data_IF_803995719206
#
_entry.id   IF_803995719206
#
_cell.length_a   1.000
_cell.length_b   1.000
_cell.length_c   1.000
_cell.angle_alpha   90.00
_cell.angle_beta   90.00
_cell.angle_gamma   90.00
#
_symmetry.space_group_name_H-M   'P 1'
#
loop_
_entity.id
_entity.type
_entity.pdbx_description
1 polymer ?
#
# COMPACT_ATOMS: atom_id res chain seq x y z
N UNK A 1 22.36 -6.81 52.59
CA UNK A 1 21.69 -5.97 51.80
C UNK A 1 22.50 -6.74 50.47
N UNK A 2 20.99 -6.17 49.82
CA UNK A 2 21.05 -7.15 48.44
C UNK A 2 21.65 -6.10 47.44
N UNK A 3 22.80 -6.23 46.56
CA UNK A 3 23.48 -5.34 45.54
C UNK A 3 22.42 -5.87 44.14
N UNK A 4 22.18 -4.16 44.11
CA UNK A 4 21.39 -3.89 42.86
C UNK A 4 22.44 -4.25 41.98
N UNK A 5 22.19 -5.19 40.89
CA UNK A 5 22.80 -5.55 39.47
C UNK A 5 22.26 -3.94 38.70
N UNK A 6 23.35 -3.33 38.31
CA UNK A 6 23.25 -2.13 37.70
C UNK A 6 22.86 -2.64 36.15
N UNK A 7 22.11 -2.29 35.94
CA UNK A 7 21.60 -2.36 34.42
C UNK A 7 22.95 -1.80 33.77
N UNK A 8 22.80 -3.04 32.64
CA UNK A 8 24.40 -2.33 32.07
C UNK A 8 23.44 -2.22 30.52
N UNK A 9 23.60 -0.70 30.14
CA UNK A 9 23.07 -0.17 29.04
C UNK A 9 23.11 -1.31 27.34
N UNK A 10 22.69 -1.57 27.52
CA UNK A 10 22.45 -2.27 26.06
C UNK A 10 21.85 -1.23 24.86
N UNK A 11 23.25 -1.53 24.11
CA UNK A 11 23.32 -0.85 22.57
C UNK A 11 22.06 -1.17 21.93
N UNK A 12 21.53 -0.46 21.36
CA UNK A 12 20.55 -0.92 20.01
C UNK A 12 21.05 -1.88 18.69
N UNK A 13 20.58 -2.76 18.49
CA UNK A 13 21.18 -3.76 17.32
C UNK A 13 21.16 -2.55 16.09
N UNK A 14 22.40 -3.09 15.36
CA UNK A 14 22.30 -2.50 13.82
C UNK A 14 20.78 -2.13 13.25
N UNK A 15 20.41 -3.34 12.87
CA UNK A 15 19.06 -3.45 12.52
C UNK A 15 18.21 -2.57 12.96
N UNK A 16 18.23 -2.47 14.52
CA UNK A 16 17.02 -1.73 15.34
C UNK A 16 17.31 0.16 15.05
N UNK A 17 18.84 0.21 15.09
CA UNK A 17 19.06 2.01 14.73
C UNK A 17 18.71 2.14 12.87
N UNK A 18 18.75 1.21 11.94
CA UNK A 18 18.27 1.73 11.00
C UNK A 18 16.51 1.76 10.95
N UNK A 19 16.29 0.73 11.27
CA UNK A 19 15.06 0.56 11.14
C UNK A 19 14.16 1.89 12.00
N UNK A 20 14.50 2.28 13.27
CA UNK A 20 14.49 2.95 13.98
C UNK A 20 14.12 4.24 12.96
N UNK A 21 15.45 5.09 12.04
CA UNK A 21 15.72 5.90 11.44
C UNK A 21 14.71 6.03 10.28
N UNK A 22 15.00 5.05 9.85
CA UNK A 22 13.54 4.94 8.40
C UNK A 22 12.25 5.00 9.03
N UNK A 23 11.76 4.80 10.11
CA UNK A 23 10.56 5.40 10.49
C UNK A 23 10.58 6.78 11.40
N UNK A 24 11.62 7.24 11.71
CA UNK A 24 11.71 8.52 11.79
C UNK A 24 11.43 9.51 10.79
N UNK A 25 12.41 9.19 8.95
CA UNK A 25 12.34 9.80 8.16
C UNK A 25 10.41 9.49 7.58
N UNK A 26 10.17 8.07 7.81
CA UNK A 26 8.80 8.05 7.02
C UNK A 26 7.93 9.19 7.89
N UNK A 27 7.70 9.27 8.93
CA UNK A 27 6.86 10.59 9.97
C UNK A 27 7.38 11.44 9.01
N UNK A 28 8.52 12.05 9.22
CA UNK A 28 8.54 13.52 8.63
C UNK A 28 8.23 13.40 7.22
N UNK A 29 8.41 12.74 6.22
CA UNK A 29 7.72 12.69 5.00
C UNK A 29 6.69 12.84 4.53
N UNK A 30 5.98 11.85 5.89
CA UNK A 30 4.30 11.98 5.54
C UNK A 30 3.36 13.34 5.65
N UNK A 31 4.68 14.16 6.65
CA UNK A 31 3.75 15.68 6.79
C UNK A 31 4.67 16.55 5.27
N UNK A 32 5.99 16.44 5.09
CA UNK A 32 6.82 17.37 4.32
C UNK A 32 6.82 17.04 2.59
N UNK A 33 5.92 15.89 2.30
CA UNK A 33 5.75 15.49 0.65
C UNK A 33 6.85 13.89 0.25
N UNK A 34 5.28 13.22 -0.35
CA UNK A 34 5.17 11.94 -0.02
C UNK A 34 6.13 11.41 -1.20
N UNK A 35 7.27 12.12 -1.93
CA UNK A 35 8.33 11.81 -2.42
C UNK A 35 8.89 11.25 -2.11
N UNK A 36 9.88 11.70 -0.16
CA UNK A 36 10.42 11.19 0.29
C UNK A 36 10.94 10.30 1.04
N UNK A 37 9.33 9.07 0.27
CA UNK A 37 9.09 8.02 0.80
C UNK A 37 9.97 7.12 0.21
N UNK A 38 10.10 7.37 -1.31
CA UNK A 38 11.25 6.64 -2.16
C UNK A 38 12.22 6.86 -1.76
N UNK A 39 12.99 7.79 -1.10
CA UNK A 39 14.47 7.84 -0.59
C UNK A 39 14.39 7.24 0.96
N UNK A 40 13.46 7.57 1.79
CA UNK A 40 13.11 6.50 2.91
C UNK A 40 13.62 5.38 2.97
N UNK A 41 12.73 4.73 1.71
CA UNK A 41 13.00 2.85 1.51
C UNK A 41 13.87 2.86 1.03
N UNK A 42 14.52 3.29 0.24
CA UNK A 42 15.74 3.03 -0.52
C UNK A 42 17.02 3.16 0.47
N UNK A 43 17.05 4.39 1.34
CA UNK A 43 17.92 4.22 1.87
C UNK A 43 17.92 3.48 3.43
N UNK A 44 16.98 2.93 3.91
CA UNK A 44 16.74 1.82 5.17
C UNK A 44 17.05 0.42 3.93
N UNK A 45 16.61 0.15 3.39
CA UNK A 45 16.92 -1.31 2.38
C UNK A 45 18.22 -1.15 2.09
N UNK A 46 18.93 0.27 1.49
CA UNK A 46 20.23 0.08 0.82
C UNK A 46 21.23 0.00 2.44
N UNK A 47 20.54 0.17 3.52
CA UNK A 47 21.84 -0.45 4.54
C UNK A 47 21.92 -1.89 5.35
N UNK A 48 19.95 -2.43 4.64
CA UNK A 48 19.98 -3.75 5.19
C UNK A 48 19.89 -4.67 3.93
N UNK A 49 21.11 -4.11 2.90
CA UNK A 49 21.04 -5.03 1.89
C UNK A 49 21.61 -6.74 2.33
N UNK A 50 22.17 -6.84 3.39
CA UNK A 50 22.39 -8.32 4.19
C UNK A 50 21.10 -9.21 4.48
N UNK A 51 20.25 -8.85 4.36
CA UNK A 51 19.28 -9.41 4.97
C UNK A 51 18.67 -10.25 3.25
N UNK A 52 18.64 -9.70 1.88
CA UNK A 52 18.53 -10.98 1.16
C UNK A 52 19.23 -12.32 1.09
N UNK A 53 20.16 -12.93 2.28
CA UNK A 53 20.37 -14.34 2.74
C UNK A 53 18.99 -15.15 2.88
N UNK A 54 18.04 -14.35 3.12
CA UNK A 54 16.54 -14.80 3.82
C UNK A 54 15.53 -14.81 2.56
N UNK A 55 15.91 -14.34 0.90
CA UNK A 55 14.69 -14.26 0.25
C UNK A 55 13.90 -15.44 -0.05
N UNK A 56 14.23 -16.52 1.04
CA UNK A 56 13.49 -17.73 0.55
C UNK A 56 11.86 -17.56 1.04
N UNK A 57 12.41 -16.16 2.17
CA UNK A 57 10.94 -15.53 2.79
C UNK A 57 9.76 -15.16 1.62
N UNK A 58 9.97 -14.85 0.48
CA UNK A 58 8.75 -13.96 -0.08
C UNK A 58 8.86 -15.17 -1.05
N UNK A 59 9.46 -16.84 -1.08
CA UNK A 59 8.74 -17.69 -1.82
C UNK A 59 8.25 -16.94 -3.25
N UNK A 60 7.10 -18.31 -3.72
CA UNK A 60 6.59 -18.14 -4.73
C UNK A 60 5.61 -16.62 -5.40
N UNK A 61 5.39 -15.70 -4.38
CA UNK A 61 5.30 -14.40 -4.21
C UNK A 61 6.46 -13.77 -5.13
N UNK A 62 7.52 -14.03 -4.46
CA UNK A 62 8.83 -13.14 -4.92
C UNK A 62 9.07 -13.87 -6.02
N UNK A 63 8.53 -14.93 -6.51
CA UNK A 63 9.12 -15.57 -8.05
C UNK A 63 7.99 -15.03 -9.05
N UNK A 64 7.25 -14.64 -8.93
CA UNK A 64 6.17 -13.95 -9.70
C UNK A 64 6.12 -12.29 -9.98
N UNK A 65 6.93 -11.88 -8.74
CA UNK A 65 7.56 -10.17 -9.04
C UNK A 65 8.08 -10.44 -9.38
N UNK A 66 9.30 -11.17 -9.67
CA UNK A 66 10.72 -11.64 -10.85
C UNK A 66 9.85 -11.59 -12.12
N UNK A 67 9.31 -12.69 -12.48
CA UNK A 67 8.41 -12.58 -13.11
C UNK A 67 7.76 -11.37 -14.18
N UNK A 68 7.13 -11.05 -13.19
CA UNK A 68 6.34 -9.68 -13.62
C UNK A 68 7.54 -8.14 -14.26
N UNK A 69 8.20 -8.20 -13.16
CA UNK A 69 9.50 -7.77 -13.78
C UNK A 69 10.22 -7.74 -14.40
N UNK A 70 10.66 -9.03 -15.06
CA UNK A 70 10.82 -9.10 -16.36
C UNK A 70 10.15 -8.67 -17.85
N UNK A 71 9.06 -9.74 -16.97
CA UNK A 71 7.88 -9.08 -18.27
C UNK A 71 7.70 -7.54 -18.26
N UNK A 72 7.35 -6.59 -17.53
CA UNK A 72 7.87 -5.19 -17.32
C UNK A 72 8.92 -4.80 -18.58
N UNK A 73 9.89 -5.21 -17.61
CA UNK A 73 11.38 -4.79 -18.80
C UNK A 73 11.26 -5.47 -20.54
N UNK A 74 10.60 -6.47 -20.63
CA UNK A 74 10.83 -6.99 -21.81
C UNK A 74 9.85 -6.03 -22.68
N UNK A 75 8.88 -5.16 -22.07
CA UNK A 75 7.76 -4.16 -22.42
C UNK A 75 8.01 -2.92 -22.87
N UNK A 76 9.00 -2.47 -21.83
CA UNK A 76 9.92 -1.17 -22.10
C UNK A 76 10.69 -1.03 -23.37
N UNK A 77 11.17 0.46 -23.32
CA UNK A 77 11.86 0.68 -24.72
C UNK A 77 12.94 0.34 -24.36
N UNK A 78 13.54 -0.41 -23.76
CA UNK A 78 15.22 -1.03 -23.18
C UNK A 78 15.78 -1.46 -24.29
N UNK A 79 15.09 -2.60 -24.78
CA UNK A 79 15.38 -3.36 -25.55
C UNK A 79 15.35 -2.73 -27.37
N UNK A 80 14.21 -1.75 -27.67
CA UNK A 80 14.37 -1.13 -28.52
C UNK A 80 15.70 -0.34 -28.63
N UNK A 81 15.75 0.23 -27.70
CA UNK A 81 17.05 1.80 -27.66
C UNK A 81 17.73 1.19 -27.72
N UNK A 82 18.22 -0.68 -26.84
CA UNK A 82 19.16 -1.34 -27.45
C UNK A 82 19.54 -1.89 -28.54
N UNK A 83 18.56 -2.15 -29.26
CA UNK A 83 18.73 -2.91 -30.82
C UNK A 83 19.28 -1.44 -32.02
N UNK A 84 18.28 -0.45 -31.51
CA UNK A 84 18.90 0.77 -32.33
C UNK A 84 19.90 1.44 -32.05
N UNK A 85 20.78 0.88 -30.94
CA UNK A 85 22.16 1.22 -30.92
C UNK A 85 21.53 3.43 -30.11
N UNK A 86 20.73 3.11 -29.14
CA UNK A 86 20.43 4.51 -28.94
C UNK A 86 21.57 4.63 -27.90
N UNK A 87 21.97 5.96 -28.13
CA UNK A 87 22.81 7.09 -27.34
C UNK A 87 22.49 7.18 -25.73
N UNK A 88 22.64 5.79 -24.76
CA UNK A 88 22.41 6.30 -23.64
C UNK A 88 23.34 7.23 -22.83
N UNK A 89 24.08 8.33 -23.72
CA UNK A 89 24.61 9.53 -22.88
C UNK A 89 23.59 10.51 -23.54
N UNK A 90 22.83 10.79 -24.33
CA UNK A 90 21.89 11.54 -24.13
C UNK A 90 20.70 11.63 -23.31
N UNK A 91 21.13 10.57 -22.69
CA UNK A 91 20.10 11.04 -21.38
C UNK A 91 20.88 11.71 -19.98
N UNK A 92 20.19 13.12 -19.91
CA UNK A 92 20.90 14.11 -18.96
C UNK A 92 20.76 13.45 -17.40
N UNK A 93 19.95 12.15 -17.30
CA UNK A 93 20.15 11.89 -16.09
C UNK A 93 19.28 10.59 -15.97
N UNK A 94 19.74 9.00 -15.29
CA UNK A 94 18.98 8.23 -15.37
C UNK A 94 17.99 7.76 -14.30
N UNK A 95 17.29 9.23 -14.30
CA UNK A 95 16.11 9.29 -13.23
C UNK A 95 15.03 9.19 -14.25
N UNK A 96 15.09 9.34 -15.76
CA UNK A 96 14.03 9.50 -17.14
C UNK A 96 13.84 8.01 -16.97
N UNK A 97 14.42 7.31 -16.38
CA UNK A 97 14.55 5.68 -16.68
C UNK A 97 13.54 5.05 -15.97
N UNK A 98 12.15 5.01 -16.25
CA UNK A 98 11.45 4.37 -15.16
C UNK A 98 11.37 3.11 -14.90
N UNK A 99 11.93 2.08 -16.47
CA UNK A 99 11.77 1.02 -16.07
C UNK A 99 13.48 0.87 -14.99
N UNK A 100 14.15 1.12 -15.10
CA UNK A 100 15.31 1.24 -14.44
C UNK A 100 14.79 1.13 -12.85
N UNK A 101 14.20 2.13 -12.46
CA UNK A 101 13.95 2.80 -10.97
C UNK A 101 13.08 1.88 -10.50
N UNK A 102 11.82 1.18 -11.30
CA UNK A 102 11.15 -0.39 -11.05
C UNK A 102 11.78 -1.74 -10.86
N UNK A 103 12.66 -2.09 -11.40
CA UNK A 103 14.13 -2.92 -11.23
C UNK A 103 14.87 -3.03 -10.32
N UNK A 104 15.27 -1.55 -9.80
CA UNK A 104 16.06 -1.21 -8.83
C UNK A 104 15.30 -1.42 -7.40
N UNK A 105 14.05 -0.84 -7.34
CA UNK A 105 13.01 -1.16 -5.97
C UNK A 105 12.63 -1.93 -5.46
N UNK A 106 12.65 -3.23 -6.03
CA UNK A 106 12.81 -4.32 -5.43
C UNK A 106 13.84 -4.97 -4.54
N UNK A 107 15.18 -4.67 -4.90
CA UNK A 107 16.02 -4.56 -4.05
C UNK A 107 16.14 -3.97 -3.03
N UNK A 108 16.18 -2.50 -3.00
CA UNK A 108 16.19 -1.78 -1.70
C UNK A 108 14.86 -2.90 -0.53
N UNK A 109 13.64 -2.38 -1.44
CA UNK A 109 12.33 -2.68 -0.77
C UNK A 109 11.96 -3.92 0.16
N UNK A 110 12.69 -4.65 -0.95
CA UNK A 110 12.85 -6.69 -0.37
C UNK A 110 13.66 -6.53 1.00
N UNK A 111 14.81 -5.76 0.59
CA UNK A 111 15.58 -5.85 2.02
C UNK A 111 15.28 -5.26 3.27
N UNK A 112 14.44 -4.17 2.97
CA UNK A 112 13.88 -3.58 4.48
C UNK A 112 12.71 -4.45 4.72
N UNK A 113 12.15 -5.26 3.99
CA UNK A 113 11.06 -6.13 4.30
C UNK A 113 11.25 -7.20 4.79
N UNK A 114 12.63 -7.46 4.57
CA UNK A 114 13.61 -8.94 5.25
C UNK A 114 14.06 -8.49 6.27
N UNK A 115 14.38 -7.40 6.72
CA UNK A 115 14.88 -7.03 7.99
C UNK A 115 13.66 -6.92 8.82
N UNK A 116 12.56 -5.61 8.53
CA UNK A 116 11.48 -6.32 9.52
C UNK A 116 11.19 -7.72 9.86
N UNK A 117 11.36 -8.65 8.42
CA UNK A 117 10.50 -10.25 8.81
C UNK A 117 11.39 -10.53 10.23
N UNK A 118 12.70 -10.23 9.88
CA UNK A 118 13.51 -11.07 11.47
C UNK A 118 14.42 -10.20 12.41
N UNK A 119 13.12 -8.96 12.62
CA UNK A 119 12.90 -8.74 13.92
C UNK A 119 12.57 -9.40 15.49
N UNK A 120 13.45 -9.13 15.84
CA UNK A 120 12.53 -9.52 17.84
C UNK A 120 11.41 -9.26 18.08
N UNK A 121 10.76 -10.17 18.98
CA UNK A 121 9.46 -9.49 19.36
C UNK A 121 9.82 -8.47 20.18
N UNK A 122 10.71 -7.73 21.05
CA UNK A 122 11.28 -6.84 22.04
C UNK A 122 11.80 -5.57 21.13
N UNK A 123 12.87 -5.87 20.74
CA UNK A 123 13.19 -4.44 19.32
C UNK A 123 11.65 -3.71 18.16
N UNK A 124 11.01 -4.73 17.94
CA UNK A 124 9.74 -4.66 17.20
C UNK A 124 8.64 -3.94 18.17
N UNK A 125 8.54 -4.54 19.20
CA UNK A 125 7.82 -3.42 20.49
C UNK A 125 8.47 -2.09 20.74
N UNK A 126 9.47 -2.16 20.85
CA UNK A 126 9.81 -1.08 21.10
C UNK A 126 9.57 0.40 19.62
N UNK A 127 9.93 -0.16 18.77
CA UNK A 127 9.60 0.60 17.43
C UNK A 127 8.63 1.16 17.40
N UNK A 128 7.36 -0.09 17.14
CA UNK A 128 6.38 -0.19 17.13
C UNK A 128 5.45 1.32 18.20
N UNK A 129 5.77 0.71 19.04
CA UNK A 129 5.74 2.19 20.34
C UNK A 129 6.04 3.34 19.85
N UNK A 130 6.78 3.71 19.62
CA UNK A 130 7.55 4.78 18.89
C UNK A 130 6.67 5.74 17.74
N UNK A 131 6.75 4.25 17.17
CA UNK A 131 5.78 4.80 15.77
C UNK A 131 4.81 5.17 16.16
N UNK A 132 3.59 4.23 17.02
CA UNK A 132 2.12 4.35 17.39
C UNK A 132 2.12 6.17 18.08
N UNK A 133 3.40 6.83 18.65
CA UNK A 133 2.79 8.11 19.67
C UNK A 133 2.62 8.95 18.41
N UNK A 134 4.45 8.68 17.64
CA UNK A 134 4.41 9.61 16.57
C UNK A 134 3.57 9.84 15.42
N UNK A 135 2.75 8.94 15.38
CA UNK A 135 1.65 8.45 14.45
C UNK A 135 0.59 9.35 15.10
N UNK A 136 0.33 9.31 16.50
CA UNK A 136 -1.02 9.82 16.77
C UNK A 136 -0.76 11.89 16.66
N UNK A 137 0.64 11.73 17.10
CA UNK A 137 1.45 13.42 16.87
C UNK A 137 1.14 13.90 15.81
N UNK A 138 1.63 12.87 14.78
CA UNK A 138 1.05 13.56 13.20
C UNK A 138 -0.22 13.63 13.18
N UNK A 139 -1.01 12.60 13.46
CA UNK A 139 -2.61 12.59 13.10
C UNK A 139 -3.04 14.18 13.89
N UNK A 140 -2.69 14.32 15.00
CA UNK A 140 -2.61 16.00 15.72
C UNK A 140 -2.77 17.44 14.58
N UNK A 141 -0.90 17.10 14.31
CA UNK A 141 -0.65 17.51 13.46
C UNK A 141 -1.67 18.26 12.11
N UNK A 142 -1.99 16.83 11.44
CA UNK A 142 -2.44 17.26 9.60
C UNK A 142 -3.68 17.45 10.12
N UNK A 143 -4.53 17.19 11.10
CA UNK A 143 -6.14 17.75 11.28
C UNK A 143 -5.95 19.27 11.54
N UNK A 144 -4.92 19.56 12.46
CA UNK A 144 -4.65 21.09 12.62
C UNK A 144 -4.86 22.34 11.64
N UNK A 145 -3.72 21.76 10.88
CA UNK A 145 -3.01 22.12 9.55
C UNK A 145 -4.60 22.32 8.47
N UNK A 146 -5.08 20.81 8.71
CA UNK A 146 -6.34 20.75 7.18
C UNK A 146 -7.41 21.92 7.85
N UNK A 147 -7.70 21.91 9.42
CA UNK A 147 -8.44 22.78 9.77
C UNK A 147 -8.29 24.34 9.65
N UNK A 148 -7.29 24.58 9.91
CA UNK A 148 -6.63 25.95 9.00
C UNK A 148 -6.37 26.40 7.70
N UNK A 149 -6.84 25.24 6.84
CA UNK A 149 -6.87 25.76 5.37
C UNK A 149 -5.41 25.67 5.26
N UNK A 150 -4.58 24.30 5.52
CA UNK A 150 -3.04 24.17 5.45
C UNK A 150 -1.81 25.51 5.53
N UNK A 151 -2.77 26.03 6.50
CA UNK A 151 -1.64 27.02 7.10
C UNK A 151 -0.02 27.43 7.37
N UNK A 152 -0.19 25.98 8.18
CA UNK A 152 1.44 26.18 8.55
C UNK A 152 1.95 25.30 7.46
N UNK A 153 1.55 24.49 6.39
CA UNK A 153 2.08 24.00 5.28
C UNK A 153 2.36 25.13 4.18
N UNK A 154 1.63 26.21 4.53
CA UNK A 154 1.70 27.95 3.46
C UNK A 154 2.90 28.42 4.05
N UNK A 155 3.04 28.33 5.49
CA UNK A 155 4.34 29.44 6.47
C UNK A 155 5.78 28.49 5.70
N UNK A 156 5.90 27.32 6.10
CA UNK A 156 7.04 26.03 5.80
C UNK A 156 7.39 26.29 4.63
N UNK A 157 6.38 26.07 3.47
CA UNK A 157 6.78 26.78 1.72
C UNK A 157 7.39 27.92 1.69
N UNK A 158 6.59 28.53 2.06
CA UNK A 158 6.97 30.45 1.87
C UNK A 158 8.39 30.09 2.62
N UNK A 159 8.73 29.74 3.83
CA UNK A 159 10.62 29.73 4.73
C UNK A 159 11.26 29.28 3.51
N UNK A 160 10.58 27.63 3.11
CA UNK A 160 11.79 26.78 2.67
C UNK A 160 11.67 26.89 1.06
N UNK A 161 11.08 27.13 0.41
CA UNK A 161 11.36 26.99 -0.78
C UNK A 161 10.38 28.35 -1.23
N UNK A 162 9.12 28.22 -1.88
CA UNK A 162 8.47 29.39 -2.74
C UNK A 162 6.84 29.23 -1.38
N UNK A 163 6.01 30.70 -1.89
CA UNK A 163 4.85 30.27 -1.64
C UNK A 163 4.09 29.85 -2.54
N UNK A 164 2.99 29.09 -1.73
CA UNK A 164 1.80 28.17 -2.34
C UNK A 164 0.78 27.97 -2.26
N UNK A 165 -0.06 28.25 -3.51
CA UNK A 165 -1.66 28.36 -3.29
C UNK A 165 -2.46 27.84 -2.41
N UNK A 166 -3.15 28.40 -1.75
CA UNK A 166 -3.87 28.01 -0.69
C UNK A 166 -5.04 26.58 -1.35
N UNK A 167 -5.34 26.37 -2.37
CA UNK A 167 -5.92 25.19 -2.95
C UNK A 167 -5.13 24.34 -2.87
N UNK A 168 -3.55 24.33 -3.58
CA UNK A 168 -2.55 23.08 -3.87
C UNK A 168 -2.48 23.03 -2.02
N UNK A 169 -1.91 23.82 -1.40
CA UNK A 169 -1.66 23.42 0.03
C UNK A 169 -2.07 22.39 0.50
N UNK A 170 -4.03 22.50 0.55
CA UNK A 170 -4.83 21.48 0.92
C UNK A 170 -4.60 20.63 0.18
N UNK A 171 -4.20 20.18 -1.25
CA UNK A 171 -3.69 18.82 -1.44
C UNK A 171 -3.09 18.40 -1.21
N UNK A 172 -1.42 19.03 -1.05
CA UNK A 172 -0.81 18.40 0.07
C UNK A 172 -0.73 17.73 1.51
N UNK A 173 -1.42 18.55 2.06
CA UNK A 173 -1.20 18.02 3.19
C UNK A 173 -2.84 16.85 3.15
N UNK A 174 -3.43 16.93 2.16
CA UNK A 174 -4.22 15.95 1.89
C UNK A 174 -3.55 14.48 1.47
N UNK A 175 -2.45 14.15 1.06
CA UNK A 175 -1.60 13.46 0.55
C UNK A 175 -0.96 12.59 1.50
N UNK A 176 -1.19 13.53 2.94
CA UNK A 176 -0.56 12.82 3.88
C UNK A 176 -1.34 11.48 4.42
N UNK A 177 -2.71 11.88 4.45
CA UNK A 177 -4.02 10.93 5.03
C UNK A 177 -3.74 9.43 3.91
N UNK A 178 -3.04 9.41 3.01
CA UNK A 178 -3.36 8.20 2.23
C UNK A 178 -2.19 6.85 3.53
N UNK A 179 -1.41 7.72 3.98
CA UNK A 179 0.08 7.10 4.70
C UNK A 179 -0.96 6.65 5.87
N UNK A 180 -1.74 7.65 6.41
CA UNK A 180 -2.59 7.87 7.50
C UNK A 180 -3.37 6.55 7.64
N UNK A 181 -3.72 6.26 6.59
CA UNK A 181 -5.16 4.69 6.53
C UNK A 181 -4.45 3.80 6.18
N UNK A 182 -3.23 3.74 5.53
CA UNK A 182 -2.26 2.48 5.79
C UNK A 182 -1.61 2.12 6.65
N UNK A 183 -1.37 2.68 7.81
CA UNK A 183 -0.98 2.51 8.88
C UNK A 183 -1.98 2.47 9.93
N UNK A 184 -2.82 2.48 9.86
CA UNK A 184 -4.07 2.66 10.99
C UNK A 184 -3.75 0.64 11.27
N UNK A 185 -4.22 0.23 10.62
CA UNK A 185 -4.49 -1.40 10.69
C UNK A 185 -3.04 -1.87 11.27
N UNK A 186 -1.58 -1.94 11.15
CA UNK A 186 -0.46 -2.09 11.29
C UNK A 186 -0.24 -1.73 12.72
N UNK A 187 -0.68 -0.12 12.89
CA UNK A 187 -0.50 0.42 14.60
C UNK A 187 -1.83 0.07 15.62
N UNK A 188 -2.70 -0.70 15.06
CA UNK A 188 -3.90 -1.01 15.61
C UNK A 188 -3.39 -2.83 16.38
N UNK A 189 -3.05 -3.44 15.17
CA UNK A 189 -1.64 -4.41 15.68
C UNK A 189 -1.35 -4.31 16.69
N UNK A 190 -0.24 -3.68 16.52
CA UNK A 190 0.94 -3.61 17.84
C UNK A 190 0.16 -3.04 19.28
N UNK A 191 -0.80 -2.17 19.10
CA UNK A 191 -1.44 -1.70 20.18
C UNK A 191 -2.65 -2.02 20.59
N UNK A 192 -3.51 -3.75 20.35
CA UNK A 192 -4.53 -3.88 20.53
C UNK A 192 -4.68 -3.94 21.96
N UNK A 193 -4.18 -3.96 22.80
CA UNK A 193 -4.67 -3.94 24.15
C UNK A 193 -4.08 -3.00 25.05
N UNK A 194 -3.31 -1.66 24.74
CA UNK A 194 -2.29 -0.76 25.50
C UNK A 194 -3.41 0.48 25.58
N UNK A 195 -4.02 1.05 24.71
CA UNK A 195 -4.70 2.35 24.75
C UNK A 195 -5.77 2.79 23.47
N UNK A 196 -7.20 2.20 24.22
CA UNK A 196 -8.39 2.65 23.63
C UNK A 196 -8.62 3.91 23.04
N UNK A 197 -8.19 5.18 23.71
CA UNK A 197 -8.30 6.36 23.95
C UNK A 197 -7.83 6.45 22.57
N UNK A 198 -6.26 6.16 22.44
CA UNK A 198 -5.06 6.56 20.85
C UNK A 198 -5.95 6.07 20.02
N UNK A 199 -6.64 4.67 19.69
CA UNK A 199 -7.58 4.10 18.82
C UNK A 199 -8.46 5.09 17.99
N UNK A 200 -9.31 5.79 18.99
CA UNK A 200 -10.35 6.80 18.85
C UNK A 200 -9.65 7.95 18.30
N UNK A 201 -8.63 8.53 18.69
CA UNK A 201 -8.26 9.68 17.99
C UNK A 201 -7.10 9.54 16.66
N UNK A 202 -6.58 8.33 16.56
CA UNK A 202 -6.41 7.43 15.42
C UNK A 202 -7.63 7.29 14.19
N UNK A 203 -8.71 7.08 14.67
CA UNK A 203 -9.95 6.89 13.80
C UNK A 203 -9.96 7.81 13.69
N UNK A 204 -10.75 9.02 14.37
CA UNK A 204 -10.88 10.44 13.97
C UNK A 204 -10.30 10.63 13.18
N UNK A 205 -8.69 10.72 13.56
CA UNK A 205 -7.76 11.64 12.10
C UNK A 205 -8.02 10.58 10.62
N UNK A 206 -8.55 9.65 10.85
CA UNK A 206 -8.57 8.70 9.27
C UNK A 206 -9.62 9.20 8.72
N UNK A 207 -10.74 9.72 9.94
CA UNK A 207 -12.35 9.95 8.92
C UNK A 207 -11.74 11.76 8.54
N UNK A 208 -11.75 12.49 9.69
CA UNK A 208 -11.92 13.99 10.18
C UNK A 208 -10.47 14.85 8.49
N UNK A 209 -9.86 13.87 8.44
CA UNK A 209 -8.21 14.83 7.68
C UNK A 209 -8.75 14.63 6.40
N UNK A 210 -9.37 13.11 5.78
CA UNK A 210 -9.19 13.34 4.46
C UNK A 210 -11.47 13.89 4.34
N UNK A 211 -11.69 13.76 5.26
CA UNK A 211 -13.07 14.84 4.78
C UNK A 211 -12.96 16.61 4.85
N UNK A 212 -12.17 16.99 5.59
CA UNK A 212 -11.70 18.34 5.67
C UNK A 212 -10.86 18.85 4.54
N UNK A 213 -10.16 17.55 3.96
CA UNK A 213 -9.25 17.91 2.90
C UNK A 213 -10.19 17.87 1.58
N UNK A 214 -11.42 17.27 1.33
CA UNK A 214 -11.91 16.39 0.19
C UNK A 214 -11.45 15.57 -0.61
N UNK A 215 -10.16 14.25 0.37
CA UNK A 215 -9.29 13.36 -0.21
C UNK A 215 -10.95 11.76 -0.15
N UNK A 216 -11.53 12.01 -0.90
CA UNK A 216 -12.50 10.91 -0.89
C UNK A 216 -11.97 9.39 -0.92
N UNK A 217 -10.88 9.29 -1.68
CA UNK A 217 -9.93 8.09 -1.60
C UNK A 217 -9.33 7.38 -0.58
N UNK A 218 -8.43 8.08 0.52
CA UNK A 218 -8.20 7.45 1.69
C UNK A 218 -10.13 6.95 2.54
N UNK A 219 -10.78 8.18 2.64
CA UNK A 219 -11.77 7.53 3.17
C UNK A 219 -12.73 6.28 2.85
N UNK A 220 -12.67 6.48 1.45
CA UNK A 220 -13.08 4.46 1.05
C UNK A 220 -12.74 3.61 1.45
N UNK A 221 -11.25 3.60 1.05
CA UNK A 221 -10.25 2.60 2.08
C UNK A 221 -10.65 2.09 3.18
N UNK A 222 -10.45 3.30 3.99
CA UNK A 222 -10.79 2.99 5.17
C UNK A 222 -11.96 2.36 5.92
N UNK A 223 -13.24 2.69 4.91
CA UNK A 223 -14.66 2.05 5.14
C UNK A 223 -14.37 0.85 4.53
N UNK A 224 -13.86 0.53 3.40
CA UNK A 224 -13.64 -1.13 2.98
C UNK A 224 -12.85 -1.87 3.86
N UNK A 225 -12.26 -1.15 4.59
CA UNK A 225 -10.69 -2.06 5.22
C UNK A 225 -11.13 -2.53 6.19
N UNK A 226 -12.30 -1.18 6.91
CA UNK A 226 -13.50 -1.52 8.22
C UNK A 226 -14.07 -2.89 7.83
N UNK A 227 -14.87 -2.83 6.90
CA UNK A 227 -15.80 -3.79 6.60
C UNK A 227 -15.06 -5.44 6.41
N UNK A 228 -13.90 -5.61 5.70
CA UNK A 228 -13.15 -6.27 5.42
C UNK A 228 -12.27 -6.85 6.46
N UNK A 229 -11.77 -6.25 7.43
CA UNK A 229 -11.40 -6.31 8.79
C UNK A 229 -12.14 -7.25 9.42
N UNK A 230 -13.94 -6.41 9.80
CA UNK A 230 -14.63 -7.24 10.40
C UNK A 230 -15.57 -8.11 10.07
N UNK A 231 -15.82 -8.63 8.74
CA UNK A 231 -15.84 -9.55 8.22
C UNK A 231 -14.95 -11.07 8.04
N UNK A 232 -13.84 -10.34 8.20
CA UNK A 232 -12.74 -11.82 8.13
C UNK A 232 -12.46 -12.27 9.67
N UNK A 233 -12.92 -10.99 10.66
CA UNK A 233 -13.09 -11.48 12.30
C UNK A 233 -14.51 -12.30 12.57
N UNK A 234 -15.11 -11.62 11.54
CA UNK A 234 -16.45 -12.45 12.72
C UNK A 234 -17.08 -13.69 11.79
N UNK A 235 -16.49 -14.05 10.53
CA UNK A 235 -17.09 -14.82 9.58
C UNK A 235 -15.61 -15.30 8.76
N UNK A 236 -14.47 -16.33 9.48
CA UNK A 236 -13.82 -17.02 8.74
C UNK A 236 -13.88 -17.65 7.72
N UNK A 237 -15.09 -18.18 7.89
CA UNK A 237 -15.69 -19.49 6.53
C UNK A 237 -17.43 -18.77 6.61
N UNK A 238 -17.80 -18.69 4.94
CA UNK A 238 -18.76 -18.50 4.72
C UNK A 238 -19.21 -19.77 3.45
N UNK A 239 -20.13 -20.49 3.60
CA UNK A 239 -20.79 -21.54 2.81
C UNK A 239 -19.64 -22.51 2.65
N UNK A 240 -18.79 -23.06 3.67
CA UNK A 240 -18.00 -23.75 3.55
C UNK A 240 -16.82 -23.42 2.99
N UNK A 241 -16.00 -22.17 2.41
CA UNK A 241 -15.42 -21.46 1.81
C UNK A 241 -14.20 -20.68 2.99
N UNK A 242 -12.98 -20.80 3.40
CA UNK A 242 -12.39 -19.74 4.04
C UNK A 242 -12.91 -18.32 3.05
N UNK A 243 -12.89 -17.32 4.35
CA UNK A 243 -13.19 -16.08 3.52
C UNK A 243 -12.46 -15.31 2.69
N UNK A 244 -11.12 -15.87 3.37
CA UNK A 244 -9.89 -15.44 1.99
C UNK A 244 -9.59 -15.68 0.90
N UNK A 245 -9.80 -17.15 0.56
CA UNK A 245 -10.57 -17.79 -0.36
C UNK A 245 -11.69 -16.93 -1.42
N UNK A 246 -12.68 -16.82 -0.97
CA UNK A 246 -13.58 -16.15 -0.91
C UNK A 246 -13.01 -14.57 -1.47
N UNK A 247 -12.10 -14.22 -0.62
CA UNK A 247 -11.92 -12.28 -1.10
C UNK A 247 -10.73 -12.57 -1.87
N UNK A 248 -9.90 -13.52 -2.27
CA UNK A 248 -8.83 -13.35 -2.91
C UNK A 248 -9.21 -13.85 -4.68
N UNK A 249 -10.25 -14.94 -4.62
CA UNK A 249 -11.14 -15.26 -5.98
C UNK A 249 -12.00 -13.65 -6.40
N UNK A 250 -12.80 -13.24 -5.54
CA UNK A 250 -13.34 -11.33 -6.12
C UNK A 250 -12.26 -10.95 -6.60
N UNK A 251 -11.17 -10.64 -5.76
CA UNK A 251 -10.06 -9.37 -5.91
C UNK A 251 -9.29 -9.98 -7.03
N UNK A 252 -8.80 -11.19 -7.46
CA UNK A 252 -8.11 -12.17 -8.81
C UNK A 252 -9.69 -11.53 -9.94
N UNK A 253 -10.79 -11.82 -9.68
CA UNK A 253 -11.68 -11.42 -10.92
C UNK A 253 -11.79 -9.79 -11.18
N UNK A 254 -12.02 -9.05 -10.40
CA UNK A 254 -12.02 -7.34 -10.54
C UNK A 254 -10.62 -7.14 -11.00
N UNK A 255 -9.45 -7.39 -10.53
CA UNK A 255 -8.27 -6.97 -11.72
C UNK A 255 -8.34 -7.41 -12.83
N UNK A 256 -9.03 -8.75 -13.18
CA UNK A 256 -8.71 -9.86 -15.10
C UNK A 256 -9.76 -8.83 -15.50
N UNK A 257 -10.90 -8.52 -14.69
CA UNK A 257 -12.09 -8.19 -15.80
C UNK A 257 -12.69 -6.72 -15.21
N UNK A 258 -11.35 -5.90 -15.23
CA UNK A 258 -11.74 -4.15 -14.87
C UNK A 258 -12.26 -3.74 -16.17
N UNK A 259 -10.75 -3.77 -16.96
CA UNK A 259 -10.97 -3.36 -18.52
C UNK A 259 -12.39 -3.50 -19.09
N UNK A 260 -13.09 -5.16 -19.00
CA UNK A 260 -14.12 -5.60 -19.70
C UNK A 260 -15.20 -4.58 -18.79
N UNK A 261 -15.39 -4.86 -17.86
CA UNK A 261 -16.48 -4.24 -17.18
C UNK A 261 -16.39 -2.79 -17.51
N UNK A 262 -15.66 -1.78 -17.97
CA UNK A 262 -15.90 -0.38 -18.16
C UNK A 262 -15.61 -0.40 -19.67
N UNK A 263 -15.36 -1.19 -20.34
CA UNK A 263 -15.74 -0.99 -21.52
C UNK A 263 -17.56 -1.57 -21.95
N UNK A 264 -17.99 -2.66 -20.86
CA UNK A 264 -19.37 -2.77 -21.19
C UNK A 264 -20.15 -1.72 -20.55
N UNK A 265 -20.10 -0.55 -19.78
CA UNK A 265 -20.32 0.31 -19.17
C UNK A 265 -20.67 1.61 -19.88
N UNK A 266 -19.22 1.75 -20.97
CA UNK A 266 -19.26 2.47 -21.69
C UNK A 266 -19.99 2.32 -23.26
N UNK A 267 -20.14 1.03 -24.02
CA UNK A 267 -20.80 0.55 -24.84
C UNK A 267 -22.35 0.83 -24.20
N UNK A 268 -22.80 0.22 -22.96
CA UNK A 268 -24.23 0.54 -22.98
C UNK A 268 -24.30 2.14 -22.36
N UNK A 269 -23.60 2.85 -22.26
CA UNK A 269 -23.98 4.48 -22.29
C UNK A 269 -24.39 4.87 -20.72
N UNK A 270 -23.77 3.85 -19.53
CA UNK A 270 -24.41 3.58 -18.51
C UNK A 270 -23.64 4.83 -17.74
N UNK A 271 -21.99 5.06 -18.07
CA UNK A 271 -21.47 6.16 -17.76
C UNK A 271 -21.77 7.55 -17.50
N UNK A 272 -22.75 7.82 -18.48
CA UNK A 272 -23.37 8.94 -18.83
C UNK A 272 -24.43 9.26 -18.07
N UNK A 273 -25.18 8.19 -17.86
CA UNK A 273 -26.33 8.53 -17.18
C UNK A 273 -25.99 8.50 -15.57
N UNK A 274 -25.25 8.71 -15.18
CA UNK A 274 -24.00 8.87 -13.65
C UNK A 274 -23.40 9.70 -13.95
N UNK A 275 -22.92 10.48 -15.01
CA UNK A 275 -21.65 11.57 -15.28
C UNK A 275 -21.92 12.68 -14.53
N UNK A 276 -23.42 13.11 -14.38
CA UNK A 276 -24.31 14.85 -13.98
C UNK A 276 -24.00 14.21 -12.39
N UNK A 277 -24.08 13.53 -11.57
CA UNK A 277 -24.03 13.18 -9.93
C UNK A 277 -22.27 13.33 -9.55
N UNK A 278 -21.53 12.96 -10.44
CA UNK A 278 -20.04 12.98 -9.98
C UNK A 278 -19.58 14.19 -10.04
N UNK A 279 -18.70 14.52 -8.76
CA UNK A 279 -17.85 15.64 -9.24
C UNK A 279 -16.89 15.37 -10.07
N UNK A 280 -16.04 16.48 -10.58
CA UNK A 280 -15.37 16.44 -11.85
C UNK A 280 -14.13 15.77 -11.62
N UNK A 281 -13.53 15.73 -10.74
CA UNK A 281 -12.35 14.82 -11.22
C UNK A 281 -12.97 13.09 -10.84
N UNK A 282 -13.85 12.78 -10.38
CA UNK A 282 -14.68 11.65 -10.93
C UNK A 282 -15.00 11.26 -12.45
N UNK A 283 -15.69 12.37 -12.97
CA UNK A 283 -16.14 12.50 -14.32
C UNK A 283 -14.75 12.51 -14.98
N UNK A 284 -13.71 13.03 -14.66
CA UNK A 284 -12.61 12.92 -15.59
C UNK A 284 -12.00 11.94 -15.54
N UNK A 285 -11.91 10.91 -14.38
CA UNK A 285 -11.71 9.30 -14.15
C UNK A 285 -12.11 8.37 -15.16
N UNK A 286 -13.64 8.31 -15.20
CA UNK A 286 -14.26 8.11 -16.07
C UNK A 286 -13.50 8.51 -17.62
N UNK A 287 -13.64 9.22 -18.13
CA UNK A 287 -12.90 9.37 -19.84
C UNK A 287 -12.00 8.76 -19.53
N UNK A 288 -11.03 8.98 -18.60
CA UNK A 288 -10.04 8.23 -18.78
C UNK A 288 -9.70 6.78 -19.13
N UNK A 289 -10.30 6.33 -17.62
CA UNK A 289 -10.95 4.44 -17.90
C UNK A 289 -11.67 4.30 -19.21
N UNK A 290 -12.94 4.78 -19.50
CA UNK A 290 -13.14 4.66 -21.02
C UNK A 290 -12.46 4.35 -22.07
N UNK A 291 -11.41 5.78 -22.46
CA UNK A 291 -10.42 5.14 -23.06
C UNK A 291 -9.27 4.60 -23.25
N UNK A 292 -8.89 4.00 -21.77
CA UNK A 292 -7.70 3.20 -21.32
C UNK A 292 -8.47 1.72 -22.06
N UNK A 293 -9.34 1.57 -20.91
CA UNK A 293 -10.14 0.03 -21.59
C UNK A 293 -10.30 -0.06 -23.62
N UNK A 294 -10.94 0.93 -24.00
CA UNK A 294 -10.82 0.59 -25.81
C UNK A 294 -9.41 0.60 -25.89
N UNK A 295 -8.16 1.21 -25.52
CA UNK A 295 -6.89 0.97 -26.21
C UNK A 295 -6.47 -0.44 -25.59
N UNK A 296 -7.11 -0.94 -24.41
CA UNK A 296 -6.34 -1.99 -23.58
C UNK A 296 -7.07 -3.07 -24.94
N UNK A 297 -8.76 -3.27 -25.11
CA UNK A 297 -8.79 -4.18 -26.39
C UNK A 297 -8.07 -3.99 -27.37
N UNK A 298 -7.57 -3.22 -28.27
CA UNK A 298 -6.46 -3.26 -29.27
C UNK A 298 -5.36 -3.46 -29.53
N UNK A 299 -4.79 -4.19 -27.98
CA UNK A 299 -3.59 -4.98 -27.62
C UNK A 299 -4.12 -5.39 -26.84
N UNK A 300 -4.98 -6.58 -26.58
CA UNK A 300 -5.61 -7.24 -25.29
C UNK A 300 -4.25 -8.02 -25.04
N UNK A 301 -3.23 -8.56 -25.16
CA UNK A 301 -2.14 -9.71 -24.74
C UNK A 301 -1.18 -8.75 -24.22
N UNK A 302 -0.35 -8.05 -25.28
CA UNK A 302 0.68 -7.37 -25.23
C UNK A 302 0.60 -6.29 -24.14
N UNK A 303 -0.46 -5.16 -24.35
CA UNK A 303 -0.62 -3.88 -24.07
C UNK A 303 0.55 -3.02 -25.15
N UNK A 304 0.48 -1.72 -24.55
CA UNK A 304 0.96 -0.91 -25.13
C UNK A 304 2.39 -0.43 -24.82
N UNK A 305 3.01 -1.40 -23.59
CA UNK A 305 4.28 -1.02 -23.77
C UNK A 305 4.29 -0.49 -21.89
N UNK A 306 5.38 -0.89 -21.17
CA UNK A 306 5.64 0.09 -19.79
C UNK A 306 5.33 1.32 -20.28
N UNK A 307 5.05 1.79 -19.18
CA UNK A 307 4.80 3.29 -19.02
C UNK A 307 4.40 4.30 -20.32
N UNK A 308 3.50 3.52 -21.04
CA UNK A 308 3.07 4.34 -22.21
C UNK A 308 1.98 4.77 -22.01
N UNK A 309 1.34 4.96 -21.04
CA UNK A 309 -0.01 5.77 -20.25
C UNK A 309 0.40 7.28 -20.36
N UNK A 310 1.83 7.66 -20.59
CA UNK A 310 1.91 9.15 -20.43
C UNK A 310 2.20 9.50 -21.65
N UNK A 311 2.01 8.56 -22.60
CA UNK A 311 2.26 8.91 -23.99
C UNK A 311 0.96 9.35 -25.16
N UNK A 312 -0.46 9.31 -24.31
CA UNK A 312 -1.45 9.25 -24.63
C UNK A 312 -2.20 10.44 -24.52
N UNK A 313 -1.55 11.46 -24.12
CA UNK A 313 -1.63 13.09 -24.10
C UNK A 313 -2.52 13.37 -23.38
N UNK A 314 -3.70 14.69 -23.93
CA UNK A 314 -5.23 14.55 -23.01
C UNK A 314 -5.64 13.87 -22.67
N UNK A 315 -6.29 12.83 -23.41
CA UNK A 315 -6.59 11.23 -22.58
C UNK A 315 -6.25 10.94 -21.37
N UNK A 316 -5.03 10.91 -20.96
CA UNK A 316 -3.95 10.33 -20.16
C UNK A 316 -2.90 10.91 -19.97
N UNK A 317 -3.72 12.27 -18.89
CA UNK A 317 -2.60 13.60 -18.32
C UNK A 317 -1.01 12.90 -17.77
N UNK A 318 -1.13 11.77 -16.96
CA UNK A 318 -0.43 10.97 -16.38
C UNK A 318 -0.44 9.92 -16.43
N UNK A 319 -1.66 9.06 -15.64
CA UNK A 319 -1.56 7.55 -15.32
C UNK A 319 -3.22 7.30 -15.24
N UNK A 320 -3.65 6.37 -15.17
CA UNK A 320 -5.25 6.10 -15.47
C UNK A 320 -5.88 5.99 -14.02
N UNK A 321 -5.04 6.24 -13.08
CA UNK A 321 -5.38 6.70 -11.59
C UNK A 321 -5.94 5.16 -11.04
N UNK A 322 -6.21 3.88 -11.95
CA UNK A 322 -6.47 2.75 -11.89
C UNK A 322 -5.50 1.72 -12.13
N UNK A 323 -5.27 1.17 -11.01
CA UNK A 323 -3.73 0.11 -11.32
C UNK A 323 -4.74 -0.86 -12.41
N UNK A 324 -5.76 -1.77 -12.36
CA UNK A 324 -6.13 -2.85 -13.12
C UNK A 324 -6.01 -1.69 -15.01
N UNK A 325 -6.68 -1.18 -14.71
CA UNK A 325 -6.10 -0.48 -16.24
C UNK A 325 -4.86 0.23 -16.30
N UNK A 326 -4.04 0.47 -15.69
CA UNK A 326 -3.19 0.81 -16.18
C UNK A 326 -1.70 -0.43 -15.97
N UNK A 327 -1.85 -1.46 -15.69
CA UNK A 327 -0.95 -2.67 -15.93
C UNK A 327 -1.90 -3.22 -17.71
N UNK A 328 -3.28 -3.01 -17.54
CA UNK A 328 -4.16 -3.53 -18.27
C UNK A 328 -3.82 -2.99 -20.18
N UNK A 329 -3.86 -1.33 -19.54
CA UNK A 329 -2.94 -0.59 -20.68
C UNK A 329 -1.89 -0.82 -21.46
N UNK A 330 -0.72 -0.82 -20.23
CA UNK A 330 0.53 -1.22 -20.65
C UNK A 330 1.22 -2.87 -21.17
N UNK A 331 0.79 -3.45 -20.25
CA UNK A 331 1.34 -4.75 -19.86
C UNK A 331 0.38 -6.21 -20.64
N UNK A 332 -1.17 -5.70 -21.01
CA UNK A 332 -1.83 -6.26 -20.87
C UNK A 332 -2.65 -7.66 -20.24
N UNK A 333 -3.44 -8.14 -20.79
CA UNK A 333 -3.64 -9.50 -20.19
C UNK A 333 -2.82 -10.12 -19.38
N UNK A 334 -1.92 -10.48 -19.95
CA UNK A 334 -0.51 -11.12 -19.07
C UNK A 334 0.33 -10.97 -18.16
N UNK A 335 0.37 -9.10 -18.20
CA UNK A 335 0.55 -8.21 -17.25
C UNK A 335 -0.55 -8.51 -16.14
N UNK A 336 -1.95 -8.41 -16.48
CA UNK A 336 -3.40 -8.52 -15.75
C UNK A 336 -2.99 -9.86 -14.86
N UNK A 337 -2.70 -10.75 -15.08
CA UNK A 337 -2.77 -12.40 -14.73
C UNK A 337 -1.67 -12.04 -13.83
N UNK A 338 -0.54 -11.57 -13.94
CA UNK A 338 0.89 -11.94 -13.37
C UNK A 338 0.22 -11.05 -11.87
N UNK A 339 -0.20 -9.86 -12.11
CA UNK A 339 -0.80 -8.81 -11.17
C UNK A 339 -1.79 -9.81 -10.16
N UNK A 340 -2.82 -10.00 -10.71
CA UNK A 340 -3.79 -10.66 -9.77
C UNK A 340 -3.41 -11.83 -9.52
N UNK A 341 -2.63 -13.26 -10.16
CA UNK A 341 -1.70 -13.61 -9.36
C UNK A 341 -1.13 -13.61 -8.12
N UNK A 342 -0.05 -12.64 -8.20
CA UNK A 342 0.52 -11.86 -6.55
C UNK A 342 -0.17 -11.49 -5.93
N UNK A 343 -1.47 -10.85 -5.88
CA UNK A 343 -2.74 -10.45 -5.15
C UNK A 343 -3.28 -11.04 -4.30
N UNK A 344 -3.81 -12.93 -5.54
CA UNK A 344 -4.32 -13.64 -5.08
C UNK A 344 -3.09 -14.66 -4.15
N UNK A 345 -2.27 -14.78 -3.97
CA UNK A 345 -1.04 -15.83 -3.21
C UNK A 345 -1.02 -14.65 -2.35
N UNK A 346 -0.62 -13.31 -2.25
CA UNK A 346 -0.91 -12.44 -0.89
C UNK A 346 -1.43 -13.41 -0.22
N UNK A 347 -3.38 -12.83 -0.40
CA UNK A 347 -4.19 -13.13 0.37
C UNK A 347 -4.37 -14.37 0.76
N UNK A 348 -4.04 -15.43 -0.25
CA UNK A 348 -3.85 -17.09 0.27
C UNK A 348 -2.91 -17.25 1.60
N UNK A 349 -1.68 -16.47 1.25
CA UNK A 349 -0.83 -16.58 2.49
C UNK A 349 -1.20 -15.71 3.63
N UNK A 350 -1.93 -15.01 3.63
CA UNK A 350 -2.02 -14.36 5.06
C UNK A 350 -3.32 -15.18 5.01
N UNK A 351 -4.05 -16.04 4.62
CA UNK A 351 -5.46 -16.86 5.25
C UNK A 351 -4.92 -18.37 5.36
N UNK A 352 -3.27 -18.24 5.45
CA UNK A 352 -2.78 -19.73 5.57
C UNK A 352 -2.84 -19.88 6.98
N UNK A 353 -3.35 -21.46 7.64
CA UNK A 353 -4.26 -21.83 8.96
C UNK A 353 -5.15 -21.14 9.03
N UNK A 354 -6.15 -20.40 8.67
CA UNK A 354 -7.57 -19.73 8.81
C UNK A 354 -8.54 -20.85 8.77
N UNK A 355 -9.28 -20.91 9.98
CA UNK A 355 -10.28 -22.04 9.58
C UNK A 355 -10.70 -22.60 8.64
N UNK A 356 -10.59 -23.62 8.17
CA UNK A 356 -11.44 -24.44 6.64
C UNK A 356 -12.43 -25.03 6.99
N UNK A 357 -13.91 -25.08 6.75
CA UNK A 357 -15.18 -25.79 6.74
C UNK A 357 -14.43 -27.52 6.82
N UNK A 358 -14.59 -28.38 8.35
CA UNK A 358 -14.53 -30.09 8.06
C UNK A 358 -15.30 -30.26 6.41
N UNK A 359 -14.92 -31.02 5.77
CA UNK A 359 -16.08 -31.73 4.74
C UNK A 359 -17.33 -32.34 5.20
N UNK A 360 -17.55 -32.13 6.87
CA UNK A 360 -18.57 -32.53 7.74
C UNK A 360 -18.29 -31.97 9.00
N UNK A 361 -19.49 -31.03 8.99
CA UNK A 361 -19.73 -30.47 10.97
C UNK A 361 -20.69 -29.64 10.36
N UNK A 362 -22.08 -29.62 10.40
CA UNK A 362 -23.16 -28.59 11.13
C UNK A 362 -23.49 -28.76 12.82
N UNK A 363 -23.13 -29.37 12.72
CA UNK A 363 -22.89 -30.01 14.28
C UNK A 363 -22.38 -29.67 15.94
N UNK A 364 -21.34 -28.73 15.95
CA UNK A 364 -20.92 -28.23 16.58
C UNK A 364 -21.11 -27.12 16.90
N UNK A 365 -21.57 -26.44 16.85
CA UNK A 365 -22.18 -25.26 17.17
C UNK A 365 -22.49 -24.26 18.81
N UNK A 366 -21.90 -25.49 19.43
CA UNK A 366 -22.54 -24.84 20.91
C UNK A 366 -21.79 -25.24 21.94
N UNK A 367 -20.53 -25.91 22.02
CA UNK A 367 -19.82 -26.47 22.81
C UNK A 367 -18.76 -26.34 23.45
N UNK A 368 -17.81 -24.93 23.32
CA UNK A 368 -16.72 -24.50 23.25
C UNK A 368 -16.92 -23.23 23.61
N UNK A 369 -17.99 -22.78 24.58
CA UNK A 369 -17.60 -21.78 25.31
C UNK A 369 -16.85 -21.52 26.35
N UNK A 370 -16.08 -22.85 26.77
CA UNK A 370 -14.75 -22.74 27.44
C UNK A 370 -13.69 -23.23 27.47
N UNK A 371 -13.09 -22.48 27.41
CA UNK A 371 -11.67 -21.83 27.75
C UNK A 371 -10.70 -21.12 27.30
N UNK A 372 -10.54 -19.64 28.05
CA UNK A 372 -9.97 -18.40 27.98
C UNK A 372 -8.41 -19.23 28.22
N UNK A 373 -7.97 -19.23 27.22
CA UNK A 373 -6.62 -18.85 26.73
C UNK A 373 -6.88 -17.86 26.74
N UNK A 374 -5.28 -17.27 26.53
CA UNK A 374 -5.12 -15.79 26.76
C UNK A 374 -5.61 -15.37 24.97
N UNK A 375 -6.44 -14.88 24.20
CA UNK A 375 -6.55 -14.45 23.19
C UNK A 375 -5.34 -13.82 22.73
N UNK A 376 -4.15 -14.61 22.05
CA UNK A 376 -3.84 -14.44 21.22
C UNK A 376 -4.29 -13.67 19.65
N UNK A 377 -3.93 -12.45 19.74
CA UNK A 377 -4.21 -11.28 18.44
C UNK A 377 -3.92 -12.29 17.24
N UNK A 378 -5.06 -12.12 16.63
CA UNK A 378 -5.20 -12.95 15.30
C UNK A 378 -4.88 -11.91 14.29
N UNK A 379 -3.86 -11.97 13.58
CA UNK A 379 -3.20 -10.61 13.05
C UNK A 379 -3.95 -11.00 11.46
N UNK A 380 -4.08 -11.89 10.92
CA UNK A 380 -4.86 -11.85 9.65
C UNK A 380 -5.86 -11.12 9.56
N UNK A 381 -6.88 -10.64 9.83
CA UNK A 381 -8.28 -9.76 9.66
C UNK A 381 -7.15 -8.03 9.80
N UNK A 382 -5.93 -8.09 10.59
CA UNK A 382 -5.13 -6.62 10.58
C UNK A 382 -4.47 -6.35 9.09
N UNK A 383 -4.13 -7.71 8.38
CA UNK A 383 -3.29 -7.74 7.68
C UNK A 383 -4.22 -7.79 6.25
N UNK A 384 -5.38 -8.18 6.27
CA UNK A 384 -6.08 -8.34 5.42
C UNK A 384 -7.10 -6.97 4.96
N UNK A 385 -7.46 -6.17 5.81
CA UNK A 385 -7.85 -4.99 6.31
C UNK A 385 -6.53 -3.80 5.59
N UNK A 386 -5.32 -3.92 5.81
CA UNK A 386 -3.99 -3.17 4.98
C UNK A 386 -3.84 -3.49 4.32
N UNK A 387 -3.92 -4.70 3.47
CA UNK A 387 -3.71 -4.90 2.31
C UNK A 387 -5.02 -4.71 1.30
N UNK A 388 -6.01 -4.42 1.58
CA UNK A 388 -7.25 -3.53 1.38
C UNK A 388 -7.64 -2.29 1.08
N UNK A 389 -6.85 -1.45 2.15
CA UNK A 389 -6.78 -0.54 1.93
C UNK A 389 -6.07 0.08 0.95
N UNK A 390 -4.39 -0.45 0.95
CA UNK A 390 -3.81 -0.14 -0.30
C UNK A 390 -4.07 -1.02 -1.40
N UNK A 391 -5.07 -1.51 -1.85
CA UNK A 391 -5.97 -1.84 -2.94
C UNK A 391 -7.13 -0.92 -3.26
N UNK A 392 -7.71 -0.49 -2.29
CA UNK A 392 -8.73 0.33 -2.78
C UNK A 392 -7.90 2.05 -3.54
N UNK A 393 -7.22 2.29 -2.75
CA UNK A 393 -5.89 3.55 -3.00
C UNK A 393 -5.65 3.41 -4.48
N UNK A 394 -5.06 2.22 -4.83
CA UNK A 394 -4.14 1.61 -5.98
C UNK A 394 -5.04 1.74 -7.20
N UNK A 395 -6.39 1.21 -6.85
CA UNK A 395 -7.57 1.46 -7.96
C UNK A 395 -8.32 3.16 -8.58
N UNK A 396 -7.72 4.21 -7.39
CA UNK A 396 -8.56 4.79 -7.32
C UNK A 396 -7.88 6.72 -7.64
N UNK A 397 -6.49 6.46 -7.01
CA UNK A 397 -5.96 7.36 -6.78
C UNK A 397 -4.23 8.02 -7.55
N UNK A 398 -3.71 6.65 -7.40
CA UNK A 398 -2.28 6.87 -8.22
C UNK A 398 -1.85 5.58 -9.40
N UNK A 399 -0.49 6.28 -9.97
CA UNK A 399 -0.20 5.51 -10.98
C UNK A 399 0.27 4.13 -10.48
N UNK A 400 0.61 2.85 -10.13
CA UNK A 400 0.89 2.03 -9.72
C UNK A 400 2.37 1.57 -9.96
N UNK A 401 3.02 2.85 -10.90
CA UNK A 401 4.62 2.84 -10.94
C UNK A 401 5.37 4.01 -10.67
N UNK A 402 4.47 5.05 -9.98
CA UNK A 402 5.17 5.84 -8.81
C UNK A 402 6.20 5.26 -7.75
N UNK A 403 6.98 6.10 -7.79
CA UNK A 403 8.25 5.54 -6.73
C UNK A 403 7.61 5.74 -5.50
N UNK A 404 7.10 6.68 -5.46
CA UNK A 404 6.79 6.94 -3.67
C UNK A 404 5.68 6.39 -3.29
N UNK A 405 4.85 6.03 -4.61
CA UNK A 405 3.94 4.67 -3.77
C UNK A 405 4.48 3.25 -3.79
N UNK A 406 4.91 2.72 -4.63
CA UNK A 406 5.67 1.52 -3.96
C UNK A 406 6.70 1.63 -3.56
N UNK A 407 7.19 2.66 -2.78
CA UNK A 407 7.81 3.01 -1.15
C UNK A 407 7.24 3.04 -0.16
N UNK A 408 6.01 3.84 -0.38
CA UNK A 408 4.79 4.05 0.74
C UNK A 408 4.46 2.14 0.83
N UNK A 409 4.34 1.43 0.58
CA UNK A 409 3.61 -0.05 -0.09
C UNK A 409 5.09 -0.62 0.67
N UNK A 410 5.98 -0.62 0.45
CA UNK A 410 7.24 -1.39 0.87
C UNK A 410 7.17 -0.88 2.61
N UNK A 411 7.15 0.24 3.17
CA UNK A 411 7.11 0.46 4.78
C UNK A 411 6.19 0.18 5.02
N UNK A 412 4.92 0.18 4.32
CA UNK A 412 3.38 -0.13 5.30
C UNK A 412 3.81 -1.67 5.67
N UNK A 413 4.09 -2.64 4.44
CA UNK A 413 4.55 -3.94 4.71
C UNK A 413 5.39 -4.09 5.90
N UNK A 414 6.78 -3.87 5.38
CA UNK A 414 8.16 -3.53 6.70
C UNK A 414 6.77 -3.71 8.30
N UNK A 415 6.22 -2.25 7.84
CA UNK A 415 5.81 -1.96 9.72
C UNK A 415 4.81 -2.99 10.23
N UNK A 416 3.57 -3.67 8.87
CA UNK A 416 2.87 -4.65 9.17
C UNK A 416 3.93 -5.82 10.11
N UNK A 417 4.85 -5.95 9.56
CA UNK A 417 5.47 -7.40 10.42
C UNK A 417 6.44 -7.08 10.71
N UNK A 418 7.02 -5.63 11.73
CA UNK A 418 7.03 -5.35 12.88
C UNK A 418 6.12 -5.37 13.80
N UNK A 419 4.98 -4.92 13.11
CA UNK A 419 3.23 -4.76 14.71
C UNK A 419 3.07 -6.31 14.75
N UNK A 420 3.01 -7.59 13.62
CA UNK A 420 2.63 -8.88 13.40
C UNK A 420 3.69 -9.19 14.83
N UNK A 421 5.03 -9.14 14.66
CA UNK A 421 6.27 -9.84 15.68
C UNK A 421 5.75 -8.92 16.80
N UNK A 422 5.54 -7.87 16.74
CA UNK A 422 5.24 -6.76 18.27
C UNK A 422 4.39 -7.85 18.86
N UNK A 423 3.28 -7.96 18.21
CA UNK A 423 1.88 -8.34 19.03
C UNK A 423 2.13 -10.07 19.20
N UNK A 424 3.59 -10.65 19.51
CA UNK A 424 3.31 -11.75 19.67
C UNK A 424 4.32 -11.94 20.98
N UNK A 425 4.67 -10.37 21.94
CA UNK A 425 5.06 -9.82 22.60
C UNK A 425 4.58 -9.80 23.59
N UNK A 426 2.95 -9.63 23.86
CA UNK A 426 1.66 -9.11 24.73
C UNK A 426 1.13 -10.45 25.29
#
# INVERSE_FOLDING_TARGET
MTSAKASKLQLPSYTAVIMGITLVFLAFFTYAGPLGYALTATFGGLLLLGYWRQARQFGWIGVLLLILLLWLVSRSTLLYDLNSGADFSQYKTWEDQEWLKVMLQPVWYGALILAAWSMTPKTASGLMTGLLYTYIGLCGLIIMDALSGASLYQAISAALYKPIRPDLAMVKVSLATYAFVLLYWPVMLAGEHRFRILKLIALAACVLAPLVTGASAPLLALIVSMALFWVARRFPVVGGFSIYKIIATLLGFKILFTPLIIDAIRRLGWGDNIRQFLPASWDARLDIWEFAAQKILQKPFLGWGFDSSRHFGKPIPLHPHNMSIQVGLELGYIGLFLLAAVWVLLILRIGRGAPEAPAAAFVELRELSRAAAPIQTDPRPYALATLSAVFVIAQLSFGIWQEWWLALMALVTAIYLMARTASQNI
#
